data_IF_410917461510
#
_entry.id   IF_410917461510
#
_cell.length_a   1.000
_cell.length_b   1.000
_cell.length_c   1.000
_cell.angle_alpha   90.00
_cell.angle_beta   90.00
_cell.angle_gamma   90.00
#
_symmetry.space_group_name_H-M   'P 1'
#
loop_
_entity.id
_entity.type
_entity.pdbx_description
1 polymer ?
#
# COMPACT_ATOMS: atom_id res chain seq x y z
N UNK A 1 14.49 9.47 -3.75
CA UNK A 1 13.21 8.95 -3.63
C UNK A 1 12.43 9.01 -2.19
N UNK A 2 11.68 10.29 -1.85
CA UNK A 2 10.86 10.98 -0.91
C UNK A 2 9.51 9.78 -1.70
N UNK A 3 9.43 8.94 -0.96
CA UNK A 3 8.13 8.46 -0.97
C UNK A 3 7.05 9.06 0.15
N UNK A 4 6.00 9.18 -0.21
CA UNK A 4 4.83 10.07 0.99
C UNK A 4 4.56 8.77 1.79
N UNK A 5 4.21 9.24 3.33
CA UNK A 5 4.20 8.63 4.56
C UNK A 5 2.96 7.61 3.99
N UNK A 6 2.92 5.80 4.33
CA UNK A 6 1.54 5.72 3.97
C UNK A 6 0.80 5.47 5.27
N UNK A 7 -0.41 6.05 5.40
CA UNK A 7 -1.62 5.67 6.53
C UNK A 7 -2.40 4.97 6.29
N UNK A 8 -3.28 4.36 6.66
CA UNK A 8 -3.79 3.03 6.64
C UNK A 8 -5.21 3.75 7.07
N UNK A 9 -6.27 3.32 5.90
CA UNK A 9 -7.91 3.79 6.41
C UNK A 9 -8.52 3.95 7.23
N UNK A 10 -8.18 2.12 8.00
CA UNK A 10 -8.47 1.67 9.22
C UNK A 10 -7.96 2.84 10.57
N UNK A 11 -7.08 3.45 10.87
CA UNK A 11 -6.91 4.23 11.58
C UNK A 11 -7.95 5.49 11.75
N UNK A 12 -8.60 5.92 10.30
CA UNK A 12 -9.70 6.80 10.88
C UNK A 12 -11.13 5.70 10.74
N UNK A 13 -10.93 4.93 10.97
CA UNK A 13 -12.42 3.44 11.38
C UNK A 13 -13.15 4.32 12.42
N UNK A 14 -14.31 4.10 12.29
CA UNK A 14 -15.67 4.73 13.39
C UNK A 14 -15.47 3.87 14.47
N UNK A 15 -15.86 3.59 15.96
CA UNK A 15 -16.27 2.37 16.69
C UNK A 15 -16.88 1.98 16.48
N UNK A 16 -18.10 3.41 16.13
CA UNK A 16 -19.65 2.86 15.69
C UNK A 16 -20.13 2.08 14.63
N UNK A 17 -19.00 1.64 13.89
CA UNK A 17 -19.17 1.32 12.21
C UNK A 17 -19.74 2.14 11.63
N UNK A 18 -20.07 3.15 11.22
CA UNK A 18 -20.39 4.29 10.81
C UNK A 18 -20.07 4.84 9.69
N UNK A 19 -18.75 4.22 9.04
CA UNK A 19 -17.56 4.62 8.00
C UNK A 19 -16.05 5.35 9.25
N UNK A 20 -15.83 6.44 8.63
CA UNK A 20 -14.66 6.83 8.86
C UNK A 20 -14.82 8.33 9.54
N UNK A 21 -14.05 8.54 10.29
CA UNK A 21 -13.74 9.97 10.64
C UNK A 21 -12.74 10.70 10.43
N UNK A 22 -13.09 12.02 9.36
CA UNK A 22 -12.72 12.49 8.51
C UNK A 22 -11.04 13.12 8.47
N UNK A 23 -10.20 12.76 8.34
CA UNK A 23 -9.21 14.18 9.04
C UNK A 23 -9.37 15.58 8.82
N UNK A 24 -8.78 16.41 9.53
CA UNK A 24 -8.59 18.20 9.42
C UNK A 24 -7.53 18.57 8.24
N UNK A 25 -7.80 19.14 7.58
CA UNK A 25 -6.60 19.47 6.59
C UNK A 25 -5.16 19.52 7.57
N UNK A 26 -5.16 20.39 8.68
CA UNK A 26 -4.12 20.56 9.52
C UNK A 26 -3.52 18.76 9.99
N UNK A 27 -4.05 17.80 10.12
CA UNK A 27 -4.04 16.67 10.79
C UNK A 27 -2.30 16.04 10.15
N UNK A 28 -1.52 16.24 9.47
CA UNK A 28 -0.53 16.09 8.89
C UNK A 28 0.35 16.82 8.49
N UNK A 29 0.28 18.14 8.77
CA UNK A 29 0.77 19.35 8.37
C UNK A 29 2.43 19.31 8.18
N UNK A 30 2.93 19.52 7.06
CA UNK A 30 4.05 19.79 6.86
C UNK A 30 4.94 18.34 6.00
N UNK A 31 3.92 16.96 6.13
CA UNK A 31 3.99 15.99 5.43
C UNK A 31 3.31 15.28 4.33
N UNK A 32 4.12 14.97 3.49
CA UNK A 32 3.32 14.29 2.49
C UNK A 32 2.95 12.61 2.38
N UNK A 33 1.50 12.52 2.11
CA UNK A 33 1.12 11.50 3.17
C UNK A 33 0.21 10.49 1.75
N UNK A 34 0.11 9.76 2.03
CA UNK A 34 -0.67 8.68 0.94
C UNK A 34 -1.59 7.89 1.84
N UNK A 35 -3.05 7.21 1.23
CA UNK A 35 -3.69 6.56 2.31
C UNK A 35 -3.85 5.02 1.61
N UNK A 36 -3.69 4.28 2.18
CA UNK A 36 -3.54 2.48 2.19
C UNK A 36 -4.76 2.09 2.30
N UNK A 37 -5.09 1.42 1.86
CA UNK A 37 -6.96 0.87 1.88
C UNK A 37 -7.06 -0.17 3.00
N UNK A 38 -6.03 -0.52 3.36
CA UNK A 38 -6.00 -1.47 5.07
C UNK A 38 -6.77 -3.29 4.71
N UNK A 39 -6.43 -3.75 3.31
CA UNK A 39 -6.36 -4.37 2.63
C UNK A 39 -6.29 -5.21 3.90
N UNK A 40 -5.20 -5.56 4.07
CA UNK A 40 -4.40 -6.63 5.29
C UNK A 40 -5.52 -6.82 6.20
N UNK A 41 -4.91 -5.56 6.82
CA UNK A 41 -5.78 -5.58 8.56
C UNK A 41 -7.31 -5.82 8.22
N UNK A 42 -7.97 -5.80 7.12
CA UNK A 42 -9.62 -5.89 6.99
C UNK A 42 -9.51 -7.14 6.65
N UNK A 43 -8.85 -8.19 6.04
CA UNK A 43 -8.85 -9.54 6.09
C UNK A 43 -8.80 -10.03 7.44
N UNK A 44 -7.42 -9.57 8.15
CA UNK A 44 -6.94 -10.09 9.23
C UNK A 44 -8.06 -10.53 10.37
N UNK A 45 -8.69 -8.95 10.29
CA UNK A 45 -9.20 -8.70 11.57
C UNK A 45 -11.38 -8.50 12.04
N UNK A 46 -11.44 -8.81 10.07
CA UNK A 46 -12.77 -8.54 10.58
C UNK A 46 -13.26 -9.67 9.53
N UNK A 47 -12.16 -10.53 8.93
CA UNK A 47 -12.88 -11.67 7.52
C UNK A 47 -12.98 -10.82 6.29
N UNK A 48 -12.61 -9.73 6.12
CA UNK A 48 -13.24 -8.49 4.96
C UNK A 48 -13.38 -7.31 5.37
N UNK A 49 -13.66 -6.38 4.43
CA UNK A 49 -13.93 -5.34 4.54
C UNK A 49 -14.98 -4.80 5.26
N UNK A 50 -15.30 -3.82 6.38
CA UNK A 50 -16.20 -3.58 7.40
C UNK A 50 -16.48 -2.11 6.42
N UNK A 51 -16.42 -1.53 5.69
CA UNK A 51 -16.71 -0.40 5.36
C UNK A 51 -16.92 -0.72 3.61
N UNK A 52 -17.55 -0.04 3.30
CA UNK A 52 -18.07 -0.03 1.86
C UNK A 52 -17.24 1.02 1.22
N UNK A 53 -17.12 0.86 -0.51
CA UNK A 53 -16.17 1.52 -1.55
C UNK A 53 -16.45 2.94 -1.05
N UNK A 54 -17.55 3.35 -1.17
CA UNK A 54 -17.92 4.47 -1.25
C UNK A 54 -17.38 5.54 -0.15
N UNK A 55 -18.16 4.74 1.00
CA UNK A 55 -17.34 5.55 2.48
C UNK A 55 -16.00 5.60 2.39
N UNK A 56 -14.91 4.79 1.72
CA UNK A 56 -13.78 4.44 1.58
C UNK A 56 -13.67 5.52 0.43
N UNK A 57 -13.73 5.53 -0.39
CA UNK A 57 -14.07 6.86 -1.18
C UNK A 57 -13.67 8.60 -0.76
N UNK A 58 -15.32 8.51 -0.35
CA UNK A 58 -15.73 10.06 0.80
C UNK A 58 -14.45 10.23 2.00
N UNK A 59 -13.59 9.17 2.42
CA UNK A 59 -12.28 9.50 2.84
C UNK A 59 -11.40 9.78 1.97
N UNK A 60 -11.27 9.88 0.67
CA UNK A 60 -9.77 9.97 -0.33
C UNK A 60 -10.18 10.47 -0.64
N UNK A 61 -11.57 11.51 -1.17
CA UNK A 61 -11.68 12.72 -1.18
C UNK A 61 -11.50 14.04 0.19
N UNK A 62 -11.59 13.77 0.94
CA UNK A 62 -11.31 14.33 2.24
C UNK A 62 -10.52 15.29 2.61
N UNK A 63 -9.49 14.79 1.82
CA UNK A 63 -7.62 15.06 2.08
C UNK A 63 -7.00 15.53 1.40
N UNK A 64 -6.41 16.25 0.99
CA UNK A 64 -5.49 16.04 -0.32
C UNK A 64 -3.88 15.28 -0.10
N UNK A 65 -4.53 13.67 -0.06
CA UNK A 65 -3.70 13.03 0.22
C UNK A 65 -2.39 12.86 -1.74
N UNK A 66 -1.08 12.33 -1.28
CA UNK A 66 -0.27 12.50 -2.57
C UNK A 66 -1.01 11.20 -3.44
N UNK A 67 -1.19 9.85 -3.12
CA UNK A 67 -2.31 9.02 -3.54
C UNK A 67 -3.10 8.47 -2.43
N UNK A 68 -3.83 7.56 -3.46
CA UNK A 68 -5.06 6.39 -2.83
C UNK A 68 -5.07 5.25 -3.05
N UNK A 69 -4.71 4.28 -2.27
CA UNK A 69 -4.41 2.89 -3.03
C UNK A 69 -5.91 2.07 -3.38
N UNK A 70 -5.92 1.10 -4.44
CA UNK A 70 -7.30 0.85 -4.61
C UNK A 70 -7.90 -0.57 -3.27
N UNK A 71 -8.94 -0.53 -2.96
CA UNK A 71 -9.24 -1.95 -2.16
C UNK A 71 -8.81 -3.07 -2.73
N UNK A 72 -7.95 -3.73 -2.20
CA UNK A 72 -7.91 -5.20 -2.64
C UNK A 72 -7.71 -6.34 -1.60
N UNK A 73 -7.28 -7.20 -2.33
CA UNK A 73 -7.44 -8.46 -1.58
C UNK A 73 -6.07 -9.29 -0.98
N UNK A 74 -5.10 -9.23 -0.31
CA UNK A 74 -3.76 -9.26 -0.01
C UNK A 74 -4.06 -11.15 0.15
N UNK A 75 -2.98 -11.85 -0.42
CA UNK A 75 -2.71 -12.77 -0.95
C UNK A 75 -1.05 -13.86 0.61
N UNK A 76 -0.88 -13.21 1.23
CA UNK A 76 -0.39 -13.38 2.08
C UNK A 76 -0.58 -14.96 2.47
N UNK A 77 -0.22 -16.46 3.25
CA UNK A 77 -0.40 -17.47 3.02
C UNK A 77 -1.48 -17.73 4.68
N UNK A 78 -0.89 -16.61 5.70
CA UNK A 78 -2.01 -16.51 6.71
C UNK A 78 -3.35 -15.95 6.32
N UNK A 79 -3.03 -15.53 5.09
CA UNK A 79 -5.02 -15.40 4.36
C UNK A 79 -5.52 -16.31 3.54
N UNK A 80 -4.28 -16.20 2.35
CA UNK A 80 -4.56 -17.23 1.31
C UNK A 80 -4.04 -18.15 1.33
N UNK A 81 -4.87 -19.72 1.63
CA UNK A 81 -4.25 -21.06 2.38
C UNK A 81 -3.64 -21.88 1.43
N UNK A 82 -4.18 -21.48 0.03
CA UNK A 82 -4.51 -22.86 -1.24
C UNK A 82 -4.24 -21.29 -2.41
N UNK A 83 -4.43 -22.60 -3.66
CA UNK A 83 -4.05 -21.14 -4.76
C UNK A 83 -5.23 -21.06 -5.49
N UNK A 84 -6.31 -22.02 -5.20
CA UNK A 84 -7.62 -21.60 -5.47
C UNK A 84 -8.26 -20.09 -4.90
N UNK A 85 -7.80 -20.46 -3.11
CA UNK A 85 -8.08 -18.65 -2.60
C UNK A 85 -7.45 -17.58 -3.12
N UNK A 86 -5.77 -17.86 -4.01
CA UNK A 86 -5.43 -16.69 -4.14
C UNK A 86 -5.80 -16.11 -5.56
N UNK A 87 -6.61 -17.20 -6.63
CA UNK A 87 -6.72 -17.08 -7.51
C UNK A 87 -8.15 -16.00 -7.27
N UNK A 88 -9.01 -16.39 -6.39
CA UNK A 88 -10.65 -15.83 -5.72
C UNK A 88 -9.69 -14.04 -5.69
N UNK A 89 -8.93 -13.98 -4.98
CA UNK A 89 -8.41 -13.01 -4.40
C UNK A 89 -8.16 -11.57 -5.46
N UNK A 90 -7.16 -12.36 -6.24
CA UNK A 90 -7.21 -11.58 -7.67
C UNK A 90 -8.19 -11.17 -8.62
N UNK A 91 -9.16 -12.02 -8.61
CA UNK A 91 -10.25 -11.94 -9.26
C UNK A 91 -10.89 -10.45 -8.09
N UNK A 92 -11.30 -10.57 -7.48
CA UNK A 92 -11.59 -9.49 -5.96
C UNK A 92 -11.11 -8.65 -6.25
N UNK A 93 -9.72 -8.50 -6.25
CA UNK A 93 -8.85 -7.23 -6.13
C UNK A 93 -9.02 -6.05 -7.46
N UNK A 94 -9.23 -6.79 -8.66
CA UNK A 94 -9.42 -6.35 -9.79
C UNK A 94 -10.86 -5.80 -9.75
N UNK A 95 -11.75 -6.39 -9.48
CA UNK A 95 -13.20 -5.80 -9.19
C UNK A 95 -13.18 -4.63 -8.21
N UNK A 96 -12.52 -4.97 -7.26
CA UNK A 96 -12.80 -3.51 -6.78
C UNK A 96 -12.14 -2.36 -7.35
N UNK A 97 -11.00 -2.64 -7.74
CA UNK A 97 -9.80 -1.39 -8.45
C UNK A 97 -11.32 -1.50 -9.71
N UNK A 98 -12.09 -1.69 -10.19
CA UNK A 98 -13.19 -1.15 -11.20
C UNK A 98 -13.78 -0.42 -10.31
N UNK A 99 -14.20 -0.62 -8.96
CA UNK A 99 -15.53 -0.24 -8.09
C UNK A 99 -14.95 1.18 -7.84
N UNK A 100 -13.88 1.33 -6.94
CA UNK A 100 -13.09 2.43 -6.59
C UNK A 100 -13.41 3.52 -7.85
N UNK A 101 -12.62 3.05 -8.67
CA UNK A 101 -12.44 4.09 -10.41
C UNK A 101 -13.88 4.64 -10.60
N UNK A 102 -15.30 3.93 -10.65
CA UNK A 102 -16.35 4.48 -10.97
C UNK A 102 -16.55 5.48 -9.31
N UNK A 103 -16.74 4.59 -8.30
CA UNK A 103 -17.27 5.49 -7.30
C UNK A 103 -16.12 6.70 -7.51
N UNK A 104 -14.95 6.73 -7.83
CA UNK A 104 -13.93 7.98 -7.45
C UNK A 104 -14.59 8.80 -8.70
N UNK A 105 -15.40 8.35 -10.09
CA UNK A 105 -15.32 9.27 -10.92
C UNK A 105 -16.58 10.19 -10.73
N UNK A 106 -17.64 9.10 -9.77
CA UNK A 106 -19.14 9.80 -9.57
C UNK A 106 -18.86 10.62 -8.66
N UNK A 107 -18.00 10.59 -7.30
CA UNK A 107 -18.05 11.77 -6.36
C UNK A 107 -16.48 12.66 -6.77
N UNK A 108 -16.12 12.93 -8.09
CA UNK A 108 -15.00 14.09 -8.53
C UNK A 108 -13.71 13.47 -7.92
N UNK A 109 -13.32 12.71 -6.99
CA UNK A 109 -12.08 12.22 -6.56
C UNK A 109 -11.71 11.49 -7.71
N UNK A 110 -9.74 11.78 -7.58
CA UNK A 110 -8.96 11.40 -8.35
C UNK A 110 -9.03 9.74 -8.60
N UNK A 111 -8.55 9.08 -9.48
CA UNK A 111 -8.90 7.47 -9.51
C UNK A 111 -7.45 6.78 -8.14
N UNK A 112 -8.08 5.59 -8.33
CA UNK A 112 -7.07 5.32 -7.43
C UNK A 112 -5.21 4.61 -7.55
N UNK A 113 -4.48 4.30 -7.16
CA UNK A 113 -3.50 3.38 -7.31
C UNK A 113 -3.99 1.94 -7.40
N UNK A 114 -3.99 1.54 -8.64
CA UNK A 114 -3.81 -0.21 -8.76
C UNK A 114 -3.20 -0.35 -7.86
N UNK A 115 -3.41 -2.12 -7.54
CA UNK A 115 -2.28 -3.12 -6.90
C UNK A 115 -2.71 -4.34 -7.45
N UNK A 116 -1.74 -4.63 -7.90
CA UNK A 116 -1.53 -5.79 -7.98
C UNK A 116 -1.22 -7.08 -7.00
N UNK A 117 -1.42 -7.92 -7.07
CA UNK A 117 -2.49 -9.06 -5.83
C UNK A 117 -1.38 -10.37 -6.39
N UNK A 118 -0.79 -11.22 -5.31
CA UNK A 118 -0.27 -12.49 -6.10
C UNK A 118 0.27 -13.12 -4.76
N UNK A 119 0.81 -14.75 -5.15
CA UNK A 119 1.59 -15.39 -4.38
C UNK A 119 3.19 -15.64 -5.28
N UNK A 120 2.52 -15.97 -5.86
CA UNK A 120 4.04 -16.47 -6.79
C UNK A 120 3.76 -15.36 -8.49
N UNK A 121 4.77 -15.28 -8.84
CA UNK A 121 5.15 -14.15 -10.29
C UNK A 121 3.83 -14.24 -11.17
N UNK A 122 3.38 -15.62 -11.30
CA UNK A 122 2.39 -15.84 -12.48
C UNK A 122 1.38 -15.12 -11.71
N UNK A 123 0.86 -14.84 -10.55
CA UNK A 123 -0.45 -14.29 -10.05
C UNK A 123 -0.44 -12.81 -9.97
N UNK A 124 0.59 -12.25 -10.51
CA UNK A 124 0.75 -10.87 -10.41
C UNK A 124 0.39 -10.53 -11.74
N UNK A 125 0.73 -11.58 -12.89
CA UNK A 125 0.50 -10.80 -13.87
C UNK A 125 -0.48 -11.93 -14.48
N UNK A 126 -1.47 -12.72 -14.11
CA UNK A 126 -2.95 -12.58 -13.81
C UNK A 126 -3.55 -11.61 -13.26
N UNK A 127 -3.30 -10.96 -12.49
CA UNK A 127 -3.87 -9.31 -11.82
C UNK A 127 -3.85 -8.50 -12.78
N UNK A 128 -2.47 -7.99 -13.23
CA UNK A 128 -2.58 -7.29 -14.35
C UNK A 128 -3.50 -7.70 -15.21
N UNK A 129 -3.40 -8.97 -16.02
CA UNK A 129 -4.69 -8.87 -16.92
C UNK A 129 -6.11 -8.75 -16.84
N UNK A 130 -6.29 -9.10 -15.41
CA UNK A 130 -7.73 -9.15 -15.50
C UNK A 130 -8.11 -7.33 -14.91
N UNK A 131 -6.91 -6.43 -14.69
CA UNK A 131 -7.11 -5.17 -14.37
C UNK A 131 -6.81 -4.30 -16.24
N UNK A 132 -5.92 -4.95 -17.09
CA UNK A 132 -5.82 -4.33 -17.93
C UNK A 132 -6.78 -3.86 -18.93
N UNK A 133 -8.02 -3.75 -18.91
CA UNK A 133 -8.93 -3.40 -19.81
C UNK A 133 -9.36 -1.69 -18.89
N UNK A 134 -8.80 -2.14 -17.97
CA UNK A 134 -9.38 -0.51 -16.76
C UNK A 134 -8.40 0.55 -17.34
N UNK A 135 -8.55 1.92 -16.95
CA UNK A 135 -7.47 2.67 -16.95
C UNK A 135 -6.14 2.44 -16.11
N UNK A 136 -4.82 2.24 -16.30
CA UNK A 136 -4.11 2.00 -15.15
C UNK A 136 -3.09 3.17 -15.76
N UNK A 137 -2.69 3.93 -14.32
CA UNK A 137 -1.54 4.37 -14.63
C UNK A 137 -0.21 4.06 -14.65
N UNK A 138 1.05 4.97 -15.05
CA UNK A 138 1.97 4.26 -15.11
C UNK A 138 2.88 3.52 -13.46
N UNK A 139 2.37 4.19 -12.80
CA UNK A 139 2.80 3.48 -11.55
C UNK A 139 1.93 2.73 -10.46
N UNK A 140 2.07 1.85 -10.08
CA UNK A 140 1.09 0.94 -9.97
C UNK A 140 1.61 0.07 -8.18
N UNK A 141 0.53 -0.23 -7.23
CA UNK A 141 1.29 -0.91 -6.61
C UNK A 141 1.05 -2.20 -5.98
N UNK A 142 2.63 -2.93 -5.65
CA UNK A 142 2.53 -4.11 -5.75
C UNK A 142 2.16 -4.85 -4.19
N UNK A 143 1.18 -5.60 -3.61
CA UNK A 143 0.85 -6.22 -2.62
C UNK A 143 1.29 -7.50 -1.96
N UNK A 144 1.33 -7.81 -0.94
CA UNK A 144 1.86 -9.44 -0.54
C UNK A 144 3.22 -9.58 -0.69
N UNK A 145 3.72 -8.41 -0.59
CA UNK A 145 5.50 -8.68 -0.16
C UNK A 145 5.93 -8.63 0.88
N UNK A 146 4.85 -7.64 2.24
CA UNK A 146 5.47 -7.51 3.25
C UNK A 146 5.88 -8.63 4.09
N UNK A 147 7.15 -8.72 4.78
CA UNK A 147 8.28 -10.19 5.06
C UNK A 147 8.47 -10.95 4.44
N UNK A 148 7.80 -10.72 3.08
CA UNK A 148 8.47 -11.71 2.40
C UNK A 148 10.03 -12.40 2.24
N UNK A 149 10.45 -13.32 1.67
CA UNK A 149 12.34 -13.52 1.83
C UNK A 149 12.77 -12.58 0.62
N UNK A 150 13.98 -12.33 0.47
CA UNK A 150 14.39 -11.53 -1.02
C UNK A 150 14.49 -12.63 -2.04
N UNK A 151 14.83 -13.72 -1.56
CA UNK A 151 15.57 -14.68 -2.57
C UNK A 151 14.59 -16.17 -2.76
N UNK A 152 14.50 -17.01 -3.64
CA UNK A 152 13.77 -18.13 -3.39
C UNK A 152 12.94 -17.90 -4.67
N UNK A 153 11.79 -18.81 -4.89
CA UNK A 153 11.17 -19.23 -5.52
C UNK A 153 9.66 -18.49 -5.95
N UNK A 154 9.66 -17.55 -4.39
CA UNK A 154 8.49 -16.94 -3.91
C UNK A 154 9.18 -15.85 -3.47
N UNK A 155 10.58 -15.45 -3.39
CA UNK A 155 11.10 -14.35 -3.03
C UNK A 155 10.53 -13.46 -4.05
N UNK A 156 10.43 -11.61 -3.96
CA UNK A 156 10.79 -10.63 -4.13
C UNK A 156 11.14 -10.53 -5.27
N UNK A 157 12.47 -10.51 -4.90
CA UNK A 157 13.22 -10.48 -6.32
C UNK A 157 13.14 -11.01 -7.70
N UNK A 158 12.94 -12.68 -7.44
CA UNK A 158 12.47 -13.73 -8.33
C UNK A 158 11.11 -12.81 -8.87
N UNK A 159 9.92 -12.14 -8.17
CA UNK A 159 8.87 -11.84 -8.50
C UNK A 159 8.59 -10.11 -9.45
N UNK A 160 9.79 -9.45 -9.06
CA UNK A 160 10.55 -8.12 -9.65
C UNK A 160 11.17 -8.85 -10.96
N UNK A 161 11.93 -9.52 -10.95
CA UNK A 161 12.84 -10.00 -12.39
C UNK A 161 11.57 -10.54 -13.20
N UNK A 162 10.86 -11.25 -12.77
CA UNK A 162 9.56 -11.93 -13.26
C UNK A 162 8.59 -10.67 -14.72
N UNK A 163 8.20 -9.85 -13.34
CA UNK A 163 7.45 -8.78 -13.99
C UNK A 163 8.53 -7.81 -14.57
N UNK A 164 9.50 -7.69 -14.74
CA UNK A 164 10.61 -7.10 -15.39
C UNK A 164 10.49 -7.36 -16.81
N UNK A 165 10.23 -8.43 -16.69
CA UNK A 165 10.48 -8.78 -18.43
C UNK A 165 8.70 -8.86 -19.06
N UNK A 166 7.88 -8.99 -18.35
CA UNK A 166 6.52 -9.57 -18.73
C UNK A 166 5.59 -8.12 -19.05
N UNK A 167 5.76 -7.06 -18.10
CA UNK A 167 5.20 -6.08 -18.11
C UNK A 167 5.64 -5.15 -18.94
N UNK A 168 4.69 -4.57 -19.46
CA UNK A 168 5.05 -3.21 -20.55
C UNK A 168 5.89 -2.33 -19.73
N UNK A 169 7.07 -1.49 -20.48
CA UNK A 169 8.26 -1.03 -19.90
C UNK A 169 7.77 -0.03 -19.20
N UNK A 170 6.90 0.73 -19.35
CA UNK A 170 6.18 1.83 -18.74
C UNK A 170 5.89 1.58 -17.26
N UNK A 171 5.40 0.60 -17.20
CA UNK A 171 4.94 0.08 -15.63
C UNK A 171 5.73 -0.08 -14.79
N UNK A 172 5.83 0.63 -13.60
CA UNK A 172 6.52 1.03 -12.18
C UNK A 172 5.49 0.61 -10.97
N UNK A 173 6.45 0.10 -10.21
CA UNK A 173 5.57 -0.54 -8.74
C UNK A 173 6.07 0.66 -7.61
N UNK A 174 5.17 0.57 -6.90
CA UNK A 174 5.24 0.66 -5.61
C UNK A 174 5.21 -0.45 -5.12
N UNK A 175 5.87 -1.08 -3.76
CA UNK A 175 5.94 -2.06 -2.85
C UNK A 175 5.74 -2.11 -1.49
N UNK A 176 4.34 -1.86 -1.45
CA UNK A 176 3.69 -2.30 0.46
C UNK A 176 4.52 -2.67 1.19
N UNK A 177 4.96 -2.16 2.34
CA UNK A 177 5.49 -2.92 3.49
C UNK A 177 6.78 -3.34 3.49
N UNK A 178 7.50 -3.31 2.62
CA UNK A 178 9.19 -3.88 2.51
C UNK A 178 9.92 -3.41 3.89
N UNK A 179 10.67 -4.49 4.68
CA UNK A 179 11.47 -4.32 5.74
C UNK A 179 12.46 -3.81 5.13
N UNK A 180 13.05 -2.73 6.00
CA UNK A 180 14.56 -1.99 5.77
C UNK A 180 15.65 -2.60 5.35
N UNK A 181 16.34 -3.70 5.48
CA UNK A 181 17.22 -4.42 5.44
C UNK A 181 17.32 -5.23 3.90
N UNK A 182 15.43 -4.92 3.21
CA UNK A 182 15.19 -5.33 1.97
C UNK A 182 15.25 -3.93 1.06
N UNK A 183 15.30 -3.07 1.55
CA UNK A 183 14.95 -1.65 0.75
C UNK A 183 16.32 -1.23 -0.18
N UNK A 184 17.70 -1.76 0.72
CA UNK A 184 18.83 -1.43 -0.36
C UNK A 184 18.95 -2.18 -1.80
N UNK A 185 18.62 -3.35 -1.71
CA UNK A 185 18.63 -4.33 -2.50
C UNK A 185 17.33 -4.25 -3.66
N UNK A 186 16.28 -3.92 -3.36
CA UNK A 186 14.99 -3.44 -4.09
C UNK A 186 15.35 -2.20 -4.52
N UNK A 187 15.78 -1.16 -4.35
CA UNK A 187 16.11 0.44 -4.32
C UNK A 187 16.82 0.26 -5.91
N UNK A 188 17.57 -0.46 -6.28
CA UNK A 188 18.40 -0.43 -7.82
C UNK A 188 17.46 -1.35 -8.84
N UNK A 189 16.02 -1.95 -8.46
CA UNK A 189 15.42 -2.67 -9.22
C UNK A 189 14.87 -1.56 -10.39
N UNK A 190 14.70 -1.59 -11.62
CA UNK A 190 14.37 -0.89 -12.63
C UNK A 190 13.18 -0.32 -12.16
N UNK A 191 11.86 -1.13 -12.34
CA UNK A 191 10.56 -1.00 -11.83
C UNK A 191 10.25 -0.53 -10.30
N UNK A 192 11.11 -0.66 -9.47
CA UNK A 192 10.90 0.00 -8.39
C UNK A 192 10.77 1.25 -8.22
N UNK A 193 9.32 1.83 -8.65
CA UNK A 193 9.28 3.26 -8.24
C UNK A 193 9.27 3.69 -6.79
N UNK A 194 8.49 3.01 -5.97
CA UNK A 194 8.85 3.29 -4.23
C UNK A 194 9.01 2.64 -3.64
N UNK A 195 9.21 2.43 -2.47
CA UNK A 195 8.41 1.04 -1.45
C UNK A 195 8.32 2.05 -0.12
N UNK A 196 7.35 1.45 0.66
CA UNK A 196 7.09 2.11 2.35
C UNK A 196 7.72 0.91 3.43
N UNK A 197 7.48 1.57 4.61
CA UNK A 197 7.51 0.08 5.55
C UNK A 197 6.49 1.00 6.72
N UNK A 198 5.24 0.93 6.52
CA UNK A 198 4.44 0.54 8.02
C UNK A 198 4.55 0.22 9.32
N UNK A 199 6.28 0.26 9.42
CA UNK A 199 6.90 -0.08 10.86
C UNK A 199 6.69 0.97 12.03
N UNK A 200 6.40 2.26 11.61
CA UNK A 200 5.83 3.07 12.48
C UNK A 200 4.55 2.86 12.78
N UNK A 201 3.33 2.53 12.42
CA UNK A 201 2.35 2.53 12.55
C UNK A 201 1.71 1.13 13.50
N UNK A 202 3.09 -0.09 13.11
CA UNK A 202 3.18 -1.11 14.01
C UNK A 202 3.93 -0.30 15.14
N UNK A 203 4.68 0.26 15.75
CA UNK A 203 5.29 0.87 16.25
C UNK A 203 4.13 1.23 17.80
N UNK A 204 3.61 2.71 16.95
CA UNK A 204 2.68 3.51 17.63
C UNK A 204 1.47 2.63 18.29
N UNK A 205 1.22 1.17 17.26
CA UNK A 205 0.01 0.35 17.86
C UNK A 205 0.66 -0.60 19.52
N UNK A 206 1.90 -1.07 19.49
CA UNK A 206 2.78 -1.25 20.58
C UNK A 206 2.75 -0.67 21.71
N UNK A 207 3.01 0.80 21.41
CA UNK A 207 3.02 2.01 22.75
C UNK A 207 1.73 1.83 23.44
N UNK A 208 0.45 1.96 22.43
CA UNK A 208 -0.79 2.16 23.27
C UNK A 208 -1.30 0.61 23.10
N UNK A 209 -1.44 0.05 24.07
CA UNK A 209 -2.49 -1.00 24.47
C UNK A 209 -3.65 -0.87 24.21
N UNK A 210 -4.32 0.18 23.35
CA UNK A 210 -5.88 0.55 23.82
C UNK A 210 -5.70 2.48 22.80
N UNK A 211 -6.89 1.98 22.39
CA UNK A 211 -6.92 3.72 21.73
C UNK A 211 -5.81 4.55 20.42
N UNK A 212 -5.33 3.94 19.37
CA UNK A 212 -4.80 4.38 18.81
C UNK A 212 -4.99 5.71 17.82
N UNK A 213 -5.36 6.90 18.54
CA UNK A 213 -6.37 7.92 18.12
C UNK A 213 -5.21 8.57 16.52
N UNK A 214 -6.13 9.04 15.72
CA UNK A 214 -5.48 9.47 14.61
C UNK A 214 -4.38 10.80 14.93
N UNK A 215 -4.53 11.34 16.32
CA UNK A 215 -3.65 12.56 16.63
C UNK A 215 -2.43 12.07 16.97
N UNK A 216 -2.19 10.71 17.44
CA UNK A 216 -1.30 10.20 18.89
C UNK A 216 -0.62 9.44 17.31
N UNK A 217 -1.48 8.56 16.18
CA UNK A 217 -0.01 8.29 15.03
C UNK A 217 0.15 9.05 14.02
N UNK A 218 -0.47 10.20 14.16
CA UNK A 218 -0.25 11.68 13.27
C UNK A 218 1.49 11.77 14.08
N UNK A 219 1.40 11.99 15.20
CA UNK A 219 2.21 12.43 16.16
C UNK A 219 3.65 11.03 16.15
N UNK A 220 3.65 9.99 16.27
CA UNK A 220 4.70 8.74 15.70
C UNK A 220 5.33 9.30 14.13
N UNK A 221 4.38 9.39 13.26
CA UNK A 221 4.68 9.53 11.92
C UNK A 221 5.45 10.66 11.59
N UNK A 222 5.28 11.92 11.77
CA UNK A 222 5.88 13.02 12.34
C UNK A 222 7.29 12.70 12.66
N UNK A 223 7.18 12.15 13.71
CA UNK A 223 8.69 11.94 14.50
C UNK A 223 9.21 11.00 13.94
N UNK A 224 8.60 10.00 13.38
CA UNK A 224 9.23 8.84 12.45
C UNK A 224 9.98 9.33 10.76
N UNK A 225 9.25 10.16 10.42
CA UNK A 225 9.33 10.97 9.25
C UNK A 225 10.98 11.70 9.40
N UNK A 226 10.64 12.50 10.50
CA UNK A 226 11.78 13.50 10.70
C UNK A 226 13.24 12.34 11.35
N UNK A 227 12.92 11.37 11.46
CA UNK A 227 13.86 10.84 12.14
C UNK A 227 14.72 9.92 10.56
N UNK A 228 13.95 9.54 9.72
CA UNK A 228 13.94 8.91 8.34
C UNK A 228 14.67 10.26 7.58
N UNK A 229 14.46 11.16 7.46
CA UNK A 229 15.11 12.66 6.88
C UNK A 229 16.34 12.86 7.61
N UNK A 230 16.19 12.83 8.82
CA UNK A 230 17.84 12.72 9.13
C UNK A 230 18.56 12.35 9.33
N UNK A 231 18.13 10.59 9.05
CA UNK A 231 18.96 9.62 8.78
C UNK A 231 20.02 9.72 7.39
N UNK A 232 19.13 10.29 6.14
CA UNK A 232 19.31 10.17 4.72
C UNK A 232 19.92 11.46 4.61
N UNK A 233 19.90 12.39 5.73
CA UNK A 233 20.66 13.86 5.91
C UNK A 233 21.93 13.65 6.54
N UNK A 234 22.24 12.30 7.19
CA UNK A 234 23.80 11.63 7.75
C UNK A 234 24.49 11.97 6.65
N UNK A 235 25.69 12.62 6.24
CA UNK A 235 26.76 12.73 5.22
C UNK A 235 28.10 11.71 6.08
N UNK A 236 27.83 10.25 5.60
CA UNK A 236 28.84 9.31 5.67
C UNK A 236 28.51 8.10 5.20
N UNK A 237 29.39 8.35 3.50
CA UNK A 237 29.88 7.51 2.92
C UNK A 237 30.23 8.17 1.84
N UNK A 238 31.38 9.17 1.50
CA UNK A 238 31.69 9.42 0.09
C UNK A 238 32.85 8.15 -0.04
N UNK A 239 32.93 8.26 -1.22
CA UNK A 239 34.26 7.95 -1.92
C UNK A 239 33.60 6.90 -3.74
N UNK A 240 33.80 7.14 -4.36
CA UNK A 240 35.02 8.21 -5.15
C UNK A 240 34.31 9.41 -6.49
N UNK A 241 35.71 10.04 -6.98
CA UNK A 241 35.51 11.38 -6.84
C UNK A 241 34.68 11.90 -8.55
#
# INVERSE_FOLDING_TARGET
>A
MEAPILVSANAFRRRDGAGFKLPRPDTFSGCDVALDSAGFVAMLRYGGYPWSVRDYVRLAGAFPWAWWAAMDYCCEPQIARDPAEVARRIALTARMLKGCQEEAARAGVRHPLPVLQGWHADDYLRCFDHMSALPLPDVMGLGSVCRRHLGGTDGVLHILSRLDRELPRGKTLHLFGVKGTAISELAGHPRVHSVDSMAWDAAARREKAGSCTVDHRSTHLCRWYEAQRRHLARPQLRLAV
#
